data_IF_627152441808
#
_entry.id   IF_627152441808
#
_cell.length_a   1.000
_cell.length_b   1.000
_cell.length_c   1.000
_cell.angle_alpha   90.00
_cell.angle_beta   90.00
_cell.angle_gamma   90.00
#
_symmetry.space_group_name_H-M   'P 1'
#
loop_
_entity.id
_entity.type
_entity.pdbx_description
1 polymer ?
#
# COMPACT_ATOMS: atom_id res chain seq x y z
N UNK A 1 0.07 9.68 17.30
CA UNK A 1 0.33 9.82 16.47
C UNK A 1 1.57 8.91 15.34
N UNK A 2 1.11 8.07 14.56
CA UNK A 2 2.28 7.42 13.96
C UNK A 2 3.30 8.53 13.42
N UNK A 3 4.73 8.05 13.51
CA UNK A 3 6.31 9.00 13.03
C UNK A 3 5.93 8.50 11.52
N UNK A 4 6.72 8.98 10.94
CA UNK A 4 7.39 8.52 9.38
C UNK A 4 7.48 7.61 9.38
N UNK A 5 8.77 6.94 10.26
CA UNK A 5 9.78 5.50 10.36
C UNK A 5 8.48 4.77 10.25
N UNK A 6 7.44 4.86 10.97
CA UNK A 6 6.30 3.72 11.03
C UNK A 6 5.38 3.42 9.73
N UNK A 7 5.02 4.55 9.26
CA UNK A 7 4.19 4.61 8.46
C UNK A 7 5.11 4.08 6.68
N UNK A 8 6.90 4.07 7.00
CA UNK A 8 7.37 3.72 5.81
C UNK A 8 7.21 2.48 5.90
N UNK A 9 7.10 1.33 7.34
CA UNK A 9 7.58 0.45 7.60
C UNK A 9 5.92 -0.28 7.14
N UNK A 10 4.89 0.15 7.51
CA UNK A 10 3.38 0.09 7.61
C UNK A 10 3.05 0.16 5.62
N UNK A 11 3.83 0.78 4.98
CA UNK A 11 3.62 0.74 3.74
C UNK A 11 4.71 -0.11 2.74
N UNK A 12 5.75 -0.60 3.49
CA UNK A 12 6.74 -1.55 3.34
C UNK A 12 5.92 -3.00 2.94
N UNK A 13 5.30 -3.31 4.29
CA UNK A 13 4.99 -4.25 4.62
C UNK A 13 3.97 -4.93 3.92
N UNK A 14 3.19 -3.96 3.61
CA UNK A 14 2.00 -3.81 2.32
C UNK A 14 2.60 -5.02 1.24
N UNK A 15 3.66 -4.37 0.65
CA UNK A 15 4.43 -4.48 -0.48
C UNK A 15 5.49 -5.98 -0.44
N UNK A 16 6.69 -5.90 0.50
CA UNK A 16 7.76 -6.90 0.81
C UNK A 16 7.65 -6.85 2.28
N UNK A 17 8.11 -8.35 2.16
CA UNK A 17 8.41 -8.80 3.14
C UNK A 17 9.55 -8.16 4.42
N UNK A 18 10.58 -8.05 3.19
CA UNK A 18 11.79 -7.62 4.00
C UNK A 18 12.25 -6.45 3.72
N UNK A 19 12.67 -5.79 4.51
CA UNK A 19 13.76 -4.27 4.56
C UNK A 19 14.82 -4.12 3.29
N UNK A 20 15.22 -5.63 3.11
CA UNK A 20 16.40 -5.92 2.38
C UNK A 20 15.76 -5.72 0.80
N UNK A 21 14.31 -6.82 0.30
CA UNK A 21 13.56 -6.39 -0.82
C UNK A 21 13.15 -5.28 -1.28
N UNK A 22 12.67 -4.48 -0.53
CA UNK A 22 12.26 -3.36 -0.85
C UNK A 22 13.37 -2.12 -1.09
N UNK A 23 14.66 -2.25 -0.50
CA UNK A 23 15.97 -1.27 -0.58
C UNK A 23 16.44 -1.91 -2.31
N UNK A 24 16.45 -3.40 -2.74
CA UNK A 24 16.88 -3.81 -3.45
C UNK A 24 15.83 -3.07 -4.62
N UNK A 25 14.64 -3.51 -4.78
CA UNK A 25 13.87 -2.95 -5.44
C UNK A 25 13.76 -1.84 -5.37
N UNK A 26 14.18 -0.86 -5.03
CA UNK A 26 13.94 0.72 -4.95
C UNK A 26 15.84 1.20 -5.72
N UNK A 27 16.44 0.14 -5.40
CA UNK A 27 17.84 0.26 -6.15
C UNK A 27 18.47 1.16 -5.16
N UNK A 28 18.21 1.11 -3.88
CA UNK A 28 19.35 1.72 -2.73
C UNK A 28 19.81 0.80 -1.82
N UNK A 29 21.08 1.15 -1.07
CA UNK A 29 21.74 0.39 -0.12
C UNK A 29 20.76 0.05 0.91
N UNK A 30 20.53 -1.70 0.89
CA UNK A 30 19.74 -1.79 1.82
C UNK A 30 20.10 -1.15 3.53
N UNK A 31 21.52 -1.20 3.90
CA UNK A 31 21.44 -0.54 5.44
C UNK A 31 20.53 1.03 5.32
N UNK A 32 21.16 1.95 4.61
CA UNK A 32 20.24 3.12 4.20
C UNK A 32 18.90 3.43 4.84
N UNK A 33 17.89 2.41 3.55
CA UNK A 33 16.63 2.06 3.89
C UNK A 33 16.41 1.83 5.16
N UNK A 34 16.81 0.36 5.84
CA UNK A 34 17.13 0.25 7.21
C UNK A 34 17.18 1.10 8.35
N UNK A 35 17.81 2.37 8.16
CA UNK A 35 18.43 3.12 9.20
C UNK A 35 17.02 3.96 8.96
N UNK A 36 16.08 4.14 7.78
CA UNK A 36 15.58 5.46 7.87
C UNK A 36 13.59 4.43 8.15
N UNK A 37 13.56 3.14 8.25
CA UNK A 37 12.78 2.94 8.62
C UNK A 37 12.67 2.30 9.71
N UNK A 38 13.99 2.30 10.56
CA UNK A 38 13.85 2.10 11.78
C UNK A 38 14.19 3.19 12.92
N UNK A 39 14.01 4.73 12.07
CA UNK A 39 14.67 5.64 12.85
C UNK A 39 15.77 5.84 13.51
N UNK A 40 16.98 5.04 13.65
CA UNK A 40 18.27 4.75 13.72
C UNK A 40 18.85 6.09 14.04
N UNK A 41 18.60 7.35 12.78
CA UNK A 41 19.06 9.06 12.69
C UNK A 41 18.01 9.69 13.05
N UNK A 42 17.77 9.14 14.05
CA UNK A 42 16.10 10.20 14.81
C UNK A 42 15.11 9.80 14.01
N UNK A 43 14.16 9.97 15.66
CA UNK A 43 12.85 8.77 15.31
C UNK A 43 11.85 10.14 14.79
N UNK A 44 10.84 9.70 13.70
CA UNK A 44 10.20 10.97 14.06
C UNK A 44 10.70 11.41 12.27
N UNK A 45 11.69 11.49 11.54
CA UNK A 45 12.48 12.28 10.76
C UNK A 45 13.35 11.18 9.72
N UNK A 46 12.66 11.61 8.30
CA UNK A 46 13.59 11.19 7.18
C UNK A 46 14.13 11.86 6.52
N UNK A 47 15.02 11.90 5.72
CA UNK A 47 15.49 13.55 5.00
C UNK A 47 14.50 13.20 3.85
N UNK A 48 13.79 14.69 3.23
CA UNK A 48 13.00 14.66 2.75
C UNK A 48 13.45 14.01 1.07
N UNK A 49 14.68 14.37 0.84
CA UNK A 49 14.91 13.36 -0.46
C UNK A 49 14.61 12.23 -0.89
N UNK A 50 15.05 11.38 0.23
CA UNK A 50 14.56 10.06 0.99
C UNK A 50 13.11 9.69 0.56
N UNK A 51 12.55 10.54 1.69
CA UNK A 51 11.01 10.48 1.47
C UNK A 51 10.07 10.85 0.54
N UNK A 52 10.59 11.51 -0.71
CA UNK A 52 10.13 11.89 -1.92
C UNK A 52 10.26 10.50 -2.30
N UNK A 53 11.28 9.80 -2.56
CA UNK A 53 11.52 8.57 -3.17
C UNK A 53 10.63 7.52 -2.76
N UNK A 54 10.78 7.22 -1.36
CA UNK A 54 9.70 6.40 -0.79
C UNK A 54 8.37 6.76 -1.56
N UNK A 55 8.07 8.00 -0.88
CA UNK A 55 6.48 8.40 -1.61
C UNK A 55 6.05 7.71 -2.90
N UNK A 56 7.35 8.28 -3.77
CA UNK A 56 7.07 7.71 -5.41
C UNK A 56 6.94 6.46 -5.81
N UNK A 57 8.05 5.63 -4.82
CA UNK A 57 8.09 4.16 -4.88
C UNK A 57 7.08 3.39 -4.78
N UNK A 58 6.53 3.80 -3.82
CA UNK A 58 5.35 2.91 -2.64
C UNK A 58 3.67 4.03 -3.24
N UNK A 59 4.05 4.67 -4.05
CA UNK A 59 2.52 5.37 -4.57
C UNK A 59 1.98 6.00 -3.48
N UNK A 60 2.64 6.50 -2.54
CA UNK A 60 1.58 7.33 -1.86
C UNK A 60 2.09 8.60 -1.69
N UNK A 61 1.13 9.70 -0.93
CA UNK A 61 1.39 11.02 -0.36
C UNK A 61 2.32 11.30 0.37
N UNK A 62 3.23 12.40 -0.11
CA UNK A 62 4.57 12.56 0.51
C UNK A 62 4.09 13.43 1.85
N UNK A 63 3.13 13.99 1.68
CA UNK A 63 2.63 14.51 2.93
C UNK A 63 2.10 13.67 4.00
N UNK A 64 1.53 12.66 3.59
CA UNK A 64 0.88 11.66 4.07
C UNK A 64 2.16 10.68 4.63
N UNK A 65 2.91 10.74 4.20
CA UNK A 65 4.20 9.73 4.92
C UNK A 65 5.06 10.68 5.70
N UNK A 66 5.11 12.03 5.54
CA UNK A 66 5.73 12.96 6.55
C UNK A 66 5.38 13.46 7.81
N UNK A 67 3.81 14.00 7.33
CA UNK A 67 3.01 14.21 8.70
C UNK A 67 1.57 13.56 9.02
N UNK A 68 1.10 12.37 8.01
CA UNK A 68 0.10 11.55 8.42
C UNK A 68 -1.68 12.35 8.33
N UNK A 69 -0.84 13.75 6.96
CA UNK A 69 -1.87 14.32 6.91
C UNK A 69 -2.33 14.27 5.19
N UNK A 70 -3.53 14.12 4.49
CA UNK A 70 -3.43 14.17 3.34
C UNK A 70 -4.53 12.62 3.21
N UNK A 71 -4.63 12.13 1.85
CA UNK A 71 -4.76 11.32 1.67
C UNK A 71 -4.10 9.96 2.00
N UNK A 72 -4.73 8.47 2.71
CA UNK A 72 -3.73 7.64 3.45
C UNK A 72 -4.06 6.98 2.04
N UNK A 73 -2.80 5.96 1.82
CA UNK A 73 -2.88 4.88 0.88
C UNK A 73 -3.99 3.96 1.53
N UNK A 74 -4.90 3.60 0.30
CA UNK A 74 -5.46 2.86 0.56
C UNK A 74 -4.30 1.11 0.10
N UNK A 75 -3.96 0.64 0.81
CA UNK A 75 -3.13 -0.47 0.67
C UNK A 75 -3.60 -1.38 0.75
N UNK A 76 -5.22 -1.91 0.91
CA UNK A 76 -5.90 -2.66 0.95
C UNK A 76 -6.60 -3.24 -0.32
N UNK A 77 -6.45 -1.57 -1.41
CA UNK A 77 -7.05 -2.11 -2.87
C UNK A 77 -5.98 -2.26 -3.86
N UNK A 78 -4.87 -2.47 -3.47
CA UNK A 78 -3.71 -2.72 -4.31
C UNK A 78 -4.14 -4.58 -4.33
N UNK A 79 -3.51 -5.28 -5.32
CA UNK A 79 -2.99 -7.16 -5.32
C UNK A 79 -1.71 -6.63 -4.48
N UNK A 80 -1.77 -7.97 -3.74
CA UNK A 80 0.03 -8.21 -3.28
C UNK A 80 0.52 -9.01 -4.38
N UNK A 81 1.83 -9.65 -4.54
CA UNK A 81 2.49 -10.09 -5.43
C UNK A 81 1.90 -11.87 -5.49
N UNK A 82 1.64 -12.00 -4.56
CA UNK A 82 0.75 -13.75 -4.41
C UNK A 82 -0.67 -13.12 -5.49
N UNK A 83 -1.61 -12.23 -5.14
CA UNK A 83 -2.71 -12.05 -6.04
C UNK A 83 -2.71 -11.66 -7.45
N UNK A 84 -1.38 -11.49 -7.80
CA UNK A 84 -0.59 -11.09 -9.60
C UNK A 84 -0.52 -12.15 -9.43
N UNK A 85 0.44 -12.86 -9.18
CA UNK A 85 0.75 -14.57 -9.51
C UNK A 85 -0.68 -15.43 -9.37
N UNK A 86 -1.52 -15.33 -8.99
CA UNK A 86 -2.98 -15.88 -8.92
C UNK A 86 -3.69 -15.34 -10.07
N UNK A 87 -3.58 -14.23 -10.49
CA UNK A 87 -4.35 -13.27 -11.79
C UNK A 87 -3.49 -14.15 -12.73
N UNK A 88 -2.26 -13.99 -12.70
CA UNK A 88 -1.11 -14.47 -14.08
C UNK A 88 -1.47 -15.98 -14.55
N UNK A 89 -1.85 -16.57 -13.19
CA UNK A 89 -1.92 -18.06 -13.85
C UNK A 89 -3.61 -18.59 -13.97
N UNK A 90 -4.46 -17.63 -13.85
CA UNK A 90 -5.66 -17.79 -14.23
C UNK A 90 -5.74 -17.18 -16.06
N UNK A 91 -5.27 -16.46 -15.62
CA UNK A 91 -5.51 -16.02 -17.56
C UNK A 91 -4.76 -16.28 -18.55
N UNK A 92 -3.37 -17.04 -17.91
CA UNK A 92 -2.87 -18.26 -18.55
C UNK A 92 -3.77 -19.72 -18.73
N UNK A 93 -4.45 -19.93 -17.78
CA UNK A 93 -5.48 -21.09 -17.49
C UNK A 93 -6.75 -20.99 -18.62
N UNK A 94 -7.21 -19.51 -18.66
CA UNK A 94 -8.24 -19.25 -19.39
C UNK A 94 -8.20 -18.86 -20.84
N UNK A 95 -6.97 -18.54 -21.37
CA UNK A 95 -7.03 -17.94 -22.57
C UNK A 95 -5.60 -18.53 -23.10
N UNK A 96 -4.60 -19.33 -22.72
CA UNK A 96 -3.71 -20.30 -23.36
C UNK A 96 -4.24 -21.54 -23.56
N UNK A 97 -4.22 -21.72 -24.67
CA UNK A 97 -3.93 -22.95 -25.62
C UNK A 97 -2.85 -23.85 -26.06
N UNK A 98 -3.10 -25.03 -26.40
CA UNK A 98 -1.72 -25.60 -27.07
C UNK A 98 -1.72 -24.97 -28.84
N UNK A 99 -2.58 -24.42 -29.49
CA UNK A 99 -2.53 -23.82 -30.28
C UNK A 99 -2.20 -22.30 -30.39
N UNK A 100 -1.88 -21.62 -29.30
CA UNK A 100 -1.28 -20.69 -28.87
C UNK A 100 0.09 -19.70 -29.35
N UNK A 101 -0.06 -19.11 -30.03
CA UNK A 101 1.80 -19.21 -30.70
C UNK A 101 2.10 -17.54 -29.79
N UNK A 102 3.64 -18.17 -29.27
CA UNK A 102 4.20 -17.04 -28.52
C UNK A 102 3.99 -15.93 -28.60
N UNK A 103 3.92 -15.53 -29.99
CA UNK A 103 3.82 -14.00 -30.50
C UNK A 103 2.21 -13.42 -30.25
N UNK A 104 1.85 -14.12 -30.09
CA UNK A 104 -0.28 -13.64 -29.60
C UNK A 104 -0.46 -13.83 -28.17
N UNK A 105 0.19 -13.67 -26.98
CA UNK A 105 0.69 -13.72 -25.66
C UNK A 105 0.12 -12.46 -25.30
N UNK A 106 1.07 -11.22 -25.97
CA UNK A 106 0.66 -9.58 -25.87
C UNK A 106 -0.23 -9.62 -25.87
N UNK A 107 -0.89 -9.58 -27.11
CA UNK A 107 -2.07 -9.12 -27.47
C UNK A 107 -3.65 -10.01 -26.43
N UNK A 108 -3.43 -11.02 -26.00
CA UNK A 108 -4.37 -12.09 -25.03
C UNK A 108 -4.48 -11.78 -23.39
N UNK A 109 -2.90 -12.02 -23.08
CA UNK A 109 -2.37 -12.05 -21.85
C UNK A 109 -2.59 -10.47 -21.06
N UNK A 110 -2.58 -9.68 -21.60
CA UNK A 110 -2.69 -8.09 -21.58
C UNK A 110 -3.70 -7.87 -20.96
N UNK A 111 -4.48 -7.74 -22.38
CA UNK A 111 -6.00 -7.27 -21.80
C UNK A 111 -6.95 -7.82 -20.97
N UNK A 112 -6.71 -9.18 -20.88
CA UNK A 112 -7.31 -10.02 -19.37
C UNK A 112 -7.04 -9.59 -18.67
N UNK A 113 -5.55 -10.36 -18.37
CA UNK A 113 -5.10 -9.55 -16.84
C UNK A 113 -5.01 -7.77 -16.54
N UNK A 114 -5.22 -6.52 -17.31
CA UNK A 114 -5.93 -5.70 -17.20
C UNK A 114 -7.48 -5.84 -16.56
N UNK A 115 -8.10 -6.61 -16.79
CA UNK A 115 -9.35 -6.60 -16.66
C UNK A 115 -9.72 -7.47 -15.71
N UNK A 116 -9.02 -8.43 -15.03
CA UNK A 116 -8.68 -8.79 -13.61
C UNK A 116 -8.29 -8.23 -12.70
N UNK A 117 -7.38 -7.39 -12.89
CA UNK A 117 -6.72 -5.90 -12.05
C UNK A 117 -7.95 -4.86 -11.94
N UNK A 118 -8.65 -4.58 -12.51
CA UNK A 118 -10.04 -3.97 -12.54
C UNK A 118 -11.13 -4.27 -11.84
N UNK A 119 -10.99 -5.27 -11.78
CA UNK A 119 -12.18 -6.79 -11.04
C UNK A 119 -11.63 -6.20 -10.04
N UNK A 120 -10.73 -7.09 -9.64
CA UNK A 120 -9.98 -7.04 -8.17
C UNK A 120 -10.12 -5.95 -7.30
N UNK A 121 -9.56 -4.41 -7.83
CA UNK A 121 -10.04 -3.14 -7.10
C UNK A 121 -11.43 -2.85 -6.94
N UNK A 122 -12.02 -2.60 -8.19
CA UNK A 122 -13.80 -2.81 -7.79
C UNK A 122 -14.33 -3.47 -6.76
N UNK A 123 -13.82 -4.71 -6.73
CA UNK A 123 -14.34 -5.39 -5.80
C UNK A 123 -14.13 -5.65 -3.86
N UNK A 124 -12.61 -4.65 -4.15
CA UNK A 124 -12.06 -4.70 -2.53
C UNK A 124 -12.42 -3.10 -2.57
N UNK A 125 -12.64 -2.45 -3.37
CA UNK A 125 -13.53 -0.88 -2.94
C UNK A 125 -14.99 -1.09 -2.38
N UNK A 126 -15.82 -2.15 -2.90
CA UNK A 126 -17.24 -2.21 -2.66
C UNK A 126 -16.98 -3.13 -1.22
N UNK A 127 -15.96 -4.07 -0.74
CA UNK A 127 -15.51 -4.42 0.55
C UNK A 127 -15.41 -3.42 1.15
N UNK A 128 -14.72 -2.53 1.25
CA UNK A 128 -14.44 -1.58 2.09
C UNK A 128 -15.36 -0.57 2.31
N UNK A 129 -16.37 -0.56 0.94
CA UNK A 129 -17.12 0.38 1.53
C UNK A 129 -18.51 -0.37 2.14
N UNK A 130 -18.92 -1.43 1.96
CA UNK A 130 -19.54 -2.30 2.82
C UNK A 130 -19.50 -2.72 4.53
N UNK A 131 -17.82 -2.03 5.05
CA UNK A 131 -17.67 -2.04 6.09
C UNK A 131 -17.58 -0.91 7.11
N UNK A 132 -18.43 -0.35 7.35
CA UNK A 132 -19.16 1.01 8.31
C UNK A 132 -18.21 1.11 9.14
N UNK A 133 -17.69 0.48 10.35
CA UNK A 133 -16.81 0.08 10.81
C UNK A 133 -15.35 1.39 11.04
N UNK A 134 -15.16 2.15 10.75
CA UNK A 134 -14.26 3.48 11.18
C UNK A 134 -15.11 4.83 11.42
N UNK A 135 -16.32 4.68 10.97
CA UNK A 135 -17.78 6.06 11.49
C UNK A 135 -17.75 5.74 12.77
N UNK A 136 -17.53 6.57 13.80
CA UNK A 136 -17.47 7.25 14.91
C UNK A 136 -16.53 7.07 15.86
N UNK A 137 -15.70 8.24 16.03
CA UNK A 137 -15.45 8.58 17.44
C UNK A 137 -15.55 10.20 17.55
N UNK A 138 -16.33 10.63 16.94
CA UNK A 138 -16.64 12.40 17.32
C UNK A 138 -17.93 12.54 17.86
N UNK A 139 -17.77 12.81 19.66
CA UNK A 139 -19.21 13.32 19.78
C UNK A 139 -19.98 12.19 21.34
N UNK A 140 -19.58 12.84 22.02
CA UNK A 140 -20.01 12.77 23.37
C UNK A 140 -19.55 13.83 24.27
N UNK A 141 -20.70 15.06 23.88
CA UNK A 141 -20.32 15.71 25.33
C UNK A 141 -20.99 15.24 26.50
N UNK A 142 -20.76 15.72 27.82
CA UNK A 142 -21.41 16.42 28.98
C UNK A 142 -21.49 15.58 30.05
N UNK A 143 -21.21 15.97 31.04
CA UNK A 143 -21.94 16.30 32.59
C UNK A 143 -21.58 16.98 33.42
N UNK A 144 -21.27 18.14 33.51
CA UNK A 144 -21.42 18.78 34.57
C UNK A 144 -22.01 18.90 35.95
N UNK A 145 -21.14 18.44 37.11
CA UNK A 145 -21.75 18.33 38.11
C UNK A 145 -21.11 19.26 39.07
N UNK A 146 -22.01 20.47 39.69
CA UNK A 146 -22.24 21.01 40.74
C UNK A 146 -21.99 20.61 41.85
N UNK A 147 -21.48 20.61 42.95
CA UNK A 147 -21.75 20.61 44.23
C UNK A 147 -20.55 21.66 44.79
N UNK A 148 -21.62 23.17 45.48
CA UNK A 148 -21.74 24.06 46.27
C UNK A 148 -22.08 22.81 47.83
N UNK A 149 -21.55 22.81 49.18
CA UNK A 149 -21.90 23.04 50.19
C UNK A 149 -20.75 23.65 50.87
#
# INVERSE_FOLDING_TARGET
MTTPNERLKQIRAARYETAVEAAEAMGIKPPTYIQHENGIRGSGSIPRAAAERYAKFFRVSLDWLLSGKGDEPDLASEPTQADIEQMIREVIEAEVTMQTRLSDLPRIVAPALHEQLERFRSDRARLGQANPSTAHSKGAQSLVATKRV
#
